data_IF_205297324438
#
_entry.id   IF_205297324438
#
_cell.length_a   1.000
_cell.length_b   1.000
_cell.length_c   1.000
_cell.angle_alpha   90.00
_cell.angle_beta   90.00
_cell.angle_gamma   90.00
#
_symmetry.space_group_name_H-M   'P 1'
#
loop_
_entity.id
_entity.type
_entity.pdbx_description
1 polymer ?
#
# COMPACT_ATOMS: atom_id res chain seq x y z
N UNK A 1 17.25 7.16 -11.33
CA UNK A 1 16.38 8.50 -12.41
C UNK A 1 15.32 8.37 -12.71
N UNK A 2 13.84 7.47 -12.41
CA UNK A 2 12.49 7.43 -12.65
C UNK A 2 12.03 7.85 -12.04
N UNK A 3 12.64 6.95 -10.86
CA UNK A 3 12.47 7.00 -9.05
C UNK A 3 12.56 8.58 -8.97
N UNK A 4 13.79 9.32 -8.94
CA UNK A 4 14.17 10.18 -8.38
C UNK A 4 12.97 11.81 -9.37
N UNK A 5 12.67 11.14 -10.46
CA UNK A 5 11.82 12.01 -11.06
C UNK A 5 10.56 11.68 -10.49
N UNK A 6 9.75 10.74 -9.99
CA UNK A 6 8.64 10.76 -10.21
C UNK A 6 8.89 11.21 -8.06
N UNK A 7 9.71 11.04 -7.10
CA UNK A 7 10.22 11.49 -6.21
C UNK A 7 10.04 13.08 -6.35
N UNK A 8 10.96 13.99 -6.95
CA UNK A 8 10.95 15.17 -7.26
C UNK A 8 9.66 15.84 -7.47
N UNK A 9 8.74 15.37 -8.51
CA UNK A 9 7.33 15.31 -8.79
C UNK A 9 6.49 15.41 -7.41
N UNK A 10 6.58 14.18 -7.00
CA UNK A 10 5.95 14.16 -5.67
C UNK A 10 6.26 15.39 -4.35
N UNK A 11 7.29 15.66 -4.37
CA UNK A 11 8.20 16.96 -3.94
C UNK A 11 7.54 18.20 -3.91
N UNK A 12 7.56 18.46 -5.74
CA UNK A 12 6.91 20.23 -5.76
C UNK A 12 5.75 20.94 -6.06
N UNK A 13 4.92 19.55 -5.51
CA UNK A 13 3.21 19.64 -5.08
C UNK A 13 3.22 19.65 -2.96
N UNK A 14 3.97 19.50 -2.33
CA UNK A 14 4.42 19.51 -1.24
C UNK A 14 3.15 18.12 -1.03
N UNK A 15 2.97 17.17 -1.14
CA UNK A 15 2.60 15.97 -1.25
C UNK A 15 3.54 14.86 -0.40
N UNK A 16 4.79 15.09 -0.38
CA UNK A 16 5.44 14.71 0.64
C UNK A 16 6.01 14.94 2.02
N UNK A 17 5.67 15.50 2.95
CA UNK A 17 6.31 15.39 4.51
C UNK A 17 7.27 14.73 4.53
N UNK A 18 8.41 15.18 4.99
CA UNK A 18 9.58 14.65 5.14
C UNK A 18 9.61 15.20 6.77
N UNK A 19 9.48 14.26 7.85
CA UNK A 19 10.04 14.49 9.08
C UNK A 19 10.84 13.53 9.57
N UNK A 20 12.08 13.85 10.14
CA UNK A 20 12.75 12.96 10.71
C UNK A 20 13.13 11.46 9.46
N UNK A 21 13.39 12.38 8.29
CA UNK A 21 14.32 11.31 7.13
C UNK A 21 13.14 10.35 6.53
N UNK A 22 11.86 10.06 6.98
CA UNK A 22 10.59 9.68 6.69
C UNK A 22 9.28 10.09 6.04
N UNK A 23 9.40 9.68 4.41
CA UNK A 23 8.51 10.08 3.52
C UNK A 23 7.15 9.53 4.26
N UNK A 24 6.06 10.04 4.73
CA UNK A 24 4.89 9.10 4.58
C UNK A 24 3.67 9.58 3.88
N UNK A 25 3.12 8.82 2.71
CA UNK A 25 1.79 8.62 1.74
C UNK A 25 1.15 9.37 2.04
N UNK A 26 0.78 9.02 3.67
CA UNK A 26 -0.72 9.48 3.93
C UNK A 26 -1.88 10.69 3.83
N UNK A 27 -1.05 11.83 3.34
CA UNK A 27 -1.45 13.13 3.32
C UNK A 27 -2.07 13.17 1.72
N UNK A 28 -0.87 12.05 0.77
CA UNK A 28 -1.35 12.66 -0.61
C UNK A 28 -2.86 11.42 -0.64
N UNK A 29 -2.69 10.48 -0.19
CA UNK A 29 -4.24 9.74 -0.57
C UNK A 29 -4.91 10.38 0.33
N UNK A 30 -4.88 11.06 1.44
CA UNK A 30 -5.86 11.54 2.16
C UNK A 30 -6.60 13.02 0.91
N UNK A 31 -5.65 13.83 0.41
CA UNK A 31 -6.05 14.78 -0.31
C UNK A 31 -6.19 14.17 -1.81
N UNK A 32 -5.35 13.45 -2.17
CA UNK A 32 -6.31 12.66 -3.86
C UNK A 32 -7.63 12.24 -3.79
N UNK A 33 -8.04 11.61 -2.62
CA UNK A 33 -9.35 10.73 -2.23
C UNK A 33 -10.37 11.92 -2.00
N UNK A 34 -10.30 13.29 -1.42
CA UNK A 34 -11.16 14.37 -0.82
C UNK A 34 -11.01 15.24 -2.03
N UNK A 35 -10.06 15.36 -3.04
CA UNK A 35 -10.04 15.99 -4.18
C UNK A 35 -10.24 15.99 -5.87
N UNK A 36 -10.69 14.64 -5.99
CA UNK A 36 -11.47 13.97 -6.54
C UNK A 36 -12.96 13.88 -6.75
N UNK A 37 -13.63 14.52 -7.09
CA UNK A 37 -14.77 14.07 -6.39
C UNK A 37 -15.71 13.51 -8.33
N UNK A 38 -14.39 12.93 -8.70
CA UNK A 38 -14.94 12.07 -9.91
C UNK A 38 -14.24 10.71 -9.49
N UNK A 39 -15.40 9.69 -9.57
CA UNK A 39 -15.09 8.31 -9.24
C UNK A 39 -14.19 7.62 -9.87
N UNK A 40 -13.78 7.84 -11.46
CA UNK A 40 -13.25 7.53 -12.33
C UNK A 40 -11.74 7.62 -11.80
N UNK A 41 -11.27 9.20 -11.39
CA UNK A 41 -10.25 9.75 -10.91
C UNK A 41 -10.02 8.96 -10.00
N UNK A 42 -10.93 8.64 -8.50
CA UNK A 42 -10.40 8.04 -7.56
C UNK A 42 -9.81 6.92 -7.54
N UNK A 43 -10.51 5.83 -8.72
CA UNK A 43 -10.10 4.48 -9.02
C UNK A 43 -8.87 4.52 -9.45
N UNK A 44 -8.16 5.42 -10.81
CA UNK A 44 -7.01 5.89 -11.05
C UNK A 44 -5.89 5.94 -10.48
N UNK A 45 -6.44 6.39 -9.17
CA UNK A 45 -4.88 6.86 -8.03
C UNK A 45 -5.05 5.62 -7.16
N UNK A 46 -5.76 4.83 -7.03
CA UNK A 46 -5.94 3.61 -6.14
C UNK A 46 -4.80 2.78 -6.91
N UNK A 47 -5.45 2.73 -8.10
CA UNK A 47 -4.51 1.70 -8.89
C UNK A 47 -3.06 2.05 -8.85
N UNK A 48 -2.96 3.49 -9.38
CA UNK A 48 -1.58 4.23 -9.05
C UNK A 48 -0.40 4.16 -7.76
N UNK A 49 -1.16 3.63 -6.81
CA UNK A 49 -0.58 3.31 -5.61
C UNK A 49 -0.33 2.03 -5.15
N UNK A 50 -1.60 1.44 -5.61
CA UNK A 50 -1.28 -0.30 -5.28
C UNK A 50 0.51 -1.03 -6.34
N UNK A 51 0.10 -0.18 -7.46
CA UNK A 51 1.35 -0.63 -8.67
C UNK A 51 2.52 -0.04 -7.41
N UNK A 52 2.40 1.23 -7.15
CA UNK A 52 3.64 1.91 -6.20
C UNK A 52 3.89 1.36 -5.18
N UNK A 53 3.16 0.42 -4.69
CA UNK A 53 3.43 -0.27 -3.85
C UNK A 53 3.92 -1.89 -3.73
N UNK A 54 3.35 -2.32 -4.87
CA UNK A 54 3.74 -3.79 -5.20
C UNK A 54 5.12 -3.67 -5.90
N UNK A 55 5.59 -2.33 -6.38
CA UNK A 55 7.32 -2.31 -6.81
C UNK A 55 8.13 -2.19 -5.73
N UNK A 56 7.52 -1.49 -4.47
CA UNK A 56 8.27 -0.96 -2.89
C UNK A 56 8.25 -2.60 -2.30
N UNK A 57 7.49 -3.51 -2.63
CA UNK A 57 6.79 -4.90 -1.56
C UNK A 57 7.99 -5.60 -2.31
N UNK A 58 9.40 -5.58 -1.25
CA UNK A 58 10.56 -6.57 -1.82
C UNK A 58 10.42 -7.91 -0.86
N UNK A 59 9.27 -8.23 -0.23
CA UNK A 59 9.65 -8.83 1.01
C UNK A 59 9.46 -10.46 0.86
N UNK A 60 10.26 -11.14 1.15
CA UNK A 60 11.14 -12.33 1.02
C UNK A 60 11.06 -13.12 2.20
N UNK A 61 10.18 -13.81 2.44
CA UNK A 61 10.47 -14.37 3.66
C UNK A 61 11.83 -15.14 4.05
N UNK A 62 12.73 -15.44 3.24
CA UNK A 62 13.64 -16.12 3.25
C UNK A 62 15.08 -15.39 3.38
N UNK A 63 14.49 -14.10 3.19
CA UNK A 63 15.67 -13.33 3.11
C UNK A 63 15.36 -11.58 4.37
N UNK A 64 15.97 -12.01 5.38
CA UNK A 64 15.82 -11.40 6.70
C UNK A 64 16.00 -9.75 5.89
N UNK A 65 17.08 -9.25 5.35
CA UNK A 65 17.16 -7.93 4.91
C UNK A 65 16.01 -7.28 4.10
N UNK A 66 15.08 -8.11 3.92
CA UNK A 66 13.96 -7.76 2.83
C UNK A 66 12.97 -6.94 4.03
N UNK A 67 13.14 -7.64 5.05
CA UNK A 67 12.22 -7.75 5.99
C UNK A 67 12.04 -6.07 6.43
N UNK A 68 13.22 -5.43 6.57
CA UNK A 68 12.89 -3.82 7.06
C UNK A 68 12.39 -2.94 6.14
N UNK A 69 12.62 -3.29 4.93
CA UNK A 69 12.39 -2.61 3.78
C UNK A 69 10.70 -2.70 3.49
N UNK A 70 9.79 -3.70 3.73
CA UNK A 70 8.55 -4.33 3.74
C UNK A 70 8.38 -4.04 5.02
N UNK A 71 8.63 -3.92 6.06
CA UNK A 71 7.79 -3.31 7.44
C UNK A 71 8.22 -1.59 7.55
N UNK A 72 8.72 -1.11 6.71
CA UNK A 72 8.61 0.26 6.36
C UNK A 72 7.65 0.97 6.07
N UNK A 73 7.28 0.14 4.70
CA UNK A 73 5.66 0.56 4.16
C UNK A 73 4.37 0.00 4.05
N UNK A 74 4.27 -1.46 5.29
CA UNK A 74 3.28 -2.05 5.80
C UNK A 74 2.33 -1.00 6.24
N UNK A 75 2.18 -0.15 6.66
CA UNK A 75 0.88 0.44 7.43
C UNK A 75 0.14 1.17 6.28
N UNK A 76 0.85 1.92 4.97
CA UNK A 76 0.73 1.94 3.55
C UNK A 76 -0.01 1.10 2.68
N UNK A 77 0.84 -0.12 3.02
CA UNK A 77 0.13 -1.24 2.35
C UNK A 77 -1.18 -1.80 2.52
N UNK A 78 -1.51 -1.96 4.32
CA UNK A 78 -2.87 -2.45 4.94
C UNK A 78 -3.86 -0.58 4.39
N UNK A 79 -3.78 0.08 4.27
CA UNK A 79 -4.47 1.76 3.97
C UNK A 79 -5.09 1.63 2.65
N UNK A 80 -3.82 1.11 1.34
CA UNK A 80 -4.14 0.84 -0.03
C UNK A 80 -5.37 -0.02 0.08
N UNK A 81 -4.85 -1.55 0.58
CA UNK A 81 -5.50 -2.66 0.79
C UNK A 81 -7.29 -2.10 1.35
N UNK A 82 -7.74 -1.53 2.16
CA UNK A 82 -8.43 -1.12 2.95
C UNK A 82 -9.42 -0.09 2.01
N UNK A 83 -8.92 0.31 1.38
CA UNK A 83 -9.33 2.09 0.39
C UNK A 83 -9.77 1.30 -0.95
N UNK A 84 -8.65 0.03 -1.50
CA UNK A 84 -9.56 -0.65 -2.39
C UNK A 84 -10.84 -1.35 -2.36
N UNK A 85 -10.52 -2.01 -0.53
CA UNK A 85 -11.79 -2.79 -0.33
C UNK A 85 -12.86 -2.26 -0.33
N UNK A 86 -13.23 -1.28 0.32
CA UNK A 86 -13.79 0.24 0.74
C UNK A 86 -14.65 0.85 -0.52
N UNK A 87 -13.56 0.74 -1.65
CA UNK A 87 -14.32 1.20 -2.72
C UNK A 87 -15.06 0.17 -3.66
N UNK A 88 -14.63 -1.13 -3.89
CA UNK A 88 -15.25 -2.27 -4.40
C UNK A 88 -16.53 -2.67 -3.87
N UNK A 89 -17.01 -2.67 -2.13
CA UNK A 89 -17.66 -2.69 -1.80
C UNK A 89 -18.89 -2.10 -1.69
N UNK A 90 -18.46 -0.72 -2.35
CA UNK A 90 -19.62 0.27 -2.70
C UNK A 90 -20.14 0.37 -3.93
N UNK A 91 -19.24 -0.06 -5.02
CA UNK A 91 -19.68 -0.53 -5.95
C UNK A 91 -20.43 -1.21 -6.45
N UNK A 92 -20.35 -2.48 -5.68
CA UNK A 92 -21.30 -3.73 -4.84
C UNK A 92 -22.74 -3.58 -4.65
N UNK A 93 -22.85 -2.61 -3.92
CA UNK A 93 -23.92 -2.22 -3.51
C UNK A 93 -24.64 -1.05 -4.17
N UNK A 94 -23.99 -0.05 -4.98
CA UNK A 94 -24.53 0.58 -6.14
C UNK A 94 -24.96 0.15 -7.23
N UNK A 95 -24.94 -1.39 -7.84
CA UNK A 95 -25.14 -2.27 -8.66
C UNK A 95 -24.25 -1.61 -9.85
N UNK A 96 -22.78 -1.45 -9.64
CA UNK A 96 -21.73 -1.09 -10.88
C UNK A 96 -21.87 -2.68 -11.18
N UNK A 97 -21.43 -2.73 -12.79
CA UNK A 97 -20.50 -3.50 -13.68
C UNK A 97 -19.42 -3.94 -12.78
N UNK A 98 -18.87 -4.68 -11.53
CA UNK A 98 -17.23 -4.83 -10.99
C UNK A 98 -16.65 -5.91 -11.96
N UNK A 99 -17.47 -6.18 -13.28
CA UNK A 99 -16.70 -7.40 -13.90
C UNK A 99 -15.50 -7.45 -14.92
N UNK A 100 -15.78 -6.01 -15.53
CA UNK A 100 -15.20 -6.04 -16.66
C UNK A 100 -14.27 -4.92 -16.92
N UNK A 101 -13.60 -4.37 -15.53
CA UNK A 101 -12.52 -3.65 -15.51
C UNK A 101 -11.75 -3.93 -14.28
N UNK A 102 -12.06 -4.66 -13.33
CA UNK A 102 -11.51 -4.69 -12.19
C UNK A 102 -10.25 -5.44 -11.57
N UNK A 103 -10.63 -6.78 -12.45
CA UNK A 103 -9.84 -8.09 -12.14
C UNK A 103 -8.54 -7.91 -11.38
N UNK A 104 -7.76 -7.22 -12.87
CA UNK A 104 -6.17 -7.36 -12.01
C UNK A 104 -6.14 -6.64 -10.80
N UNK A 105 -6.52 -5.52 -10.37
CA UNK A 105 -6.31 -4.45 -9.80
C UNK A 105 -6.86 -5.37 -8.27
N UNK A 106 -8.33 -6.38 -8.62
CA UNK A 106 -8.54 -7.16 -7.34
C UNK A 106 -7.50 -8.44 -7.00
N UNK A 107 -6.57 -9.13 -7.92
CA UNK A 107 -6.09 -9.41 -7.58
C UNK A 107 -5.14 -9.56 -7.07
N UNK A 108 -4.21 -8.33 -7.16
CA UNK A 108 -2.96 -7.89 -7.02
C UNK A 108 -3.44 -7.08 -5.56
N UNK A 109 -4.44 -6.56 -5.53
CA UNK A 109 -4.83 -6.42 -3.72
C UNK A 109 -4.75 -7.52 -3.19
N UNK A 110 -5.65 -8.57 -3.46
CA UNK A 110 -5.18 -9.88 -2.55
C UNK A 110 -4.35 -10.18 -2.28
N UNK A 111 -3.50 -10.74 -3.41
CA UNK A 111 -2.01 -11.14 -3.75
C UNK A 111 -1.10 -10.38 -2.41
N UNK A 112 -1.45 -9.10 -2.47
CA UNK A 112 -0.33 -8.28 -1.47
C UNK A 112 -1.02 -8.26 0.02
N UNK A 113 -2.00 -7.95 0.03
CA UNK A 113 -2.57 -8.07 1.44
C UNK A 113 -2.19 -9.49 1.91
N UNK A 114 -2.14 -10.75 0.98
CA UNK A 114 -2.26 -11.79 1.57
C UNK A 114 -0.10 -12.30 2.13
N UNK A 115 0.52 -11.40 1.68
CA UNK A 115 1.51 -11.13 1.60
C UNK A 115 2.38 -10.54 3.08
N UNK A 116 1.35 -9.30 2.79
CA UNK A 116 1.45 -8.12 4.40
C UNK A 116 1.02 -9.36 5.61
N UNK A 117 0.08 -10.28 5.54
CA UNK A 117 -0.32 -10.81 6.36
C UNK A 117 0.33 -12.26 6.77
N UNK A 118 1.08 -12.85 5.81
CA UNK A 118 2.48 -13.37 6.03
C UNK A 118 3.74 -12.75 6.50
N UNK A 119 4.10 -11.69 6.04
CA UNK A 119 5.03 -10.55 6.68
C UNK A 119 4.80 -10.85 8.28
N UNK A 120 3.47 -9.87 8.56
CA UNK A 120 2.84 -10.06 10.33
C UNK A 120 2.83 -11.18 10.97
N UNK A 121 2.62 -12.41 10.01
CA UNK A 121 2.26 -12.85 11.27
C UNK A 121 4.04 -13.38 11.40
N UNK A 122 5.04 -13.96 10.90
CA UNK A 122 6.43 -14.07 10.73
C UNK A 122 7.16 -13.23 11.70
N UNK A 123 7.22 -12.09 11.82
CA UNK A 123 7.53 -11.14 12.60
C UNK A 123 7.23 -11.25 13.90
N UNK A 124 5.74 -11.32 14.25
CA UNK A 124 4.80 -11.70 15.38
C UNK A 124 5.78 -13.25 16.17
N UNK A 125 5.99 -14.75 15.66
CA UNK A 125 6.23 -15.50 15.88
C UNK A 125 8.14 -15.09 15.96
N UNK A 126 8.81 -14.26 15.19
CA UNK A 126 10.24 -14.01 15.81
C UNK A 126 10.28 -12.94 17.19
N UNK A 127 9.37 -12.44 16.88
CA UNK A 127 9.17 -11.59 18.79
C UNK A 127 8.90 -12.37 19.45
N UNK A 128 8.45 -13.34 19.72
CA UNK A 128 7.76 -14.34 20.74
C UNK A 128 8.82 -15.81 20.73
N UNK A 129 9.76 -15.90 19.58
CA UNK A 129 10.76 -17.10 19.92
C UNK A 129 11.95 -15.70 20.67
N UNK A 130 12.07 -14.86 20.46
CA UNK A 130 12.99 -13.53 20.65
C UNK A 130 12.57 -13.05 22.21
N UNK A 131 11.54 -13.52 22.49
CA UNK A 131 11.27 -12.85 24.17
C UNK A 131 11.48 -14.23 24.91
N UNK A 132 10.99 -15.68 24.19
CA UNK A 132 11.72 -16.65 24.96
C UNK A 132 12.94 -17.01 25.47
N UNK A 133 13.71 -16.21 24.57
CA UNK A 133 15.33 -16.67 24.73
C UNK A 133 16.27 -15.70 25.59
N UNK A 134 14.99 -14.80 25.94
CA UNK A 134 15.45 -14.03 27.15
C UNK A 134 15.17 -14.29 28.56
N UNK A 135 14.38 -15.57 28.37
CA UNK A 135 13.91 -15.93 30.03
C UNK A 135 14.84 -17.34 30.20
#
# INVERSE_FOLDING_TARGET
>A
EKADQTWNILKSFSLLVVKEGNGSIHRLLAQALRASQNQSERRRNLEICLRALLDAWLFKPELVETWQDSAAILEHVKEVVRHIFDWCKRQMIEGGNLMESNSEVLVDTANLSREAGVFSAMVLNRFKEAQESLQ
#
